data_IF_392715290200
#
_entry.id   IF_392715290200
#
_cell.length_a   1.000
_cell.length_b   1.000
_cell.length_c   1.000
_cell.angle_alpha   90.00
_cell.angle_beta   90.00
_cell.angle_gamma   90.00
#
_symmetry.space_group_name_H-M   'P 1'
#
loop_
_entity.id
_entity.type
_entity.pdbx_description
1 polymer ?
#
# COMPACT_ATOMS: atom_id res chain seq x y z
N UNK A 1 -77.42 12.95 -20.39
CA UNK A 1 -77.58 13.16 -18.82
C UNK A 1 -76.52 11.37 -18.91
N UNK A 2 -75.65 11.63 -18.97
CA UNK A 2 -74.18 10.79 -18.18
C UNK A 2 -72.59 11.11 -18.21
N UNK A 3 -72.69 12.08 -17.49
CA UNK A 3 -70.82 12.71 -17.60
C UNK A 3 -69.72 11.94 -17.13
N UNK A 4 -69.19 11.65 -17.21
CA UNK A 4 -67.31 10.78 -16.91
C UNK A 4 -67.04 9.86 -17.00
N UNK A 5 -66.17 10.00 -17.90
CA UNK A 5 -64.85 9.61 -18.50
C UNK A 5 -64.16 10.27 -17.05
N UNK A 6 -63.16 9.70 -16.45
CA UNK A 6 -62.03 10.15 -15.98
C UNK A 6 -60.45 10.38 -17.03
N UNK A 7 -59.95 11.16 -17.58
CA UNK A 7 -58.79 10.67 -18.22
C UNK A 7 -57.30 10.58 -17.32
N UNK A 8 -56.22 10.29 -18.05
CA UNK A 8 -55.18 10.51 -17.38
C UNK A 8 -54.64 10.11 -16.28
N UNK A 9 -54.07 8.55 -16.23
CA UNK A 9 -52.66 8.77 -15.12
C UNK A 9 -51.32 8.31 -15.60
N UNK A 10 -51.14 9.77 -16.00
CA UNK A 10 -49.36 9.78 -16.92
C UNK A 10 -48.60 10.14 -15.73
N UNK A 11 -48.25 8.75 -14.99
CA UNK A 11 -47.43 8.89 -13.80
C UNK A 11 -46.17 10.12 -14.38
N UNK A 12 -46.27 11.43 -14.09
CA UNK A 12 -44.53 12.13 -14.24
C UNK A 12 -43.68 11.95 -13.66
N UNK A 13 -42.74 10.83 -14.35
CA UNK A 13 -41.83 11.04 -13.85
C UNK A 13 -40.47 12.64 -14.12
N UNK A 14 -40.95 12.85 -13.03
CA UNK A 14 -40.13 14.59 -13.26
C UNK A 14 -38.87 14.43 -13.11
N UNK A 15 -38.35 14.87 -14.04
CA UNK A 15 -36.79 14.32 -14.84
C UNK A 15 -35.98 14.97 -13.23
N UNK A 16 -34.71 14.49 -13.02
CA UNK A 16 -34.42 14.82 -11.52
C UNK A 16 -33.86 16.59 -11.66
N UNK A 17 -34.24 16.50 -10.42
CA UNK A 17 -33.78 18.31 -10.74
C UNK A 17 -32.40 18.33 -10.22
N UNK A 18 -31.62 19.75 -10.93
CA UNK A 18 -30.07 20.13 -10.85
C UNK A 18 -29.83 19.63 -9.35
N UNK A 19 -30.19 19.90 -8.68
CA UNK A 19 -29.68 19.73 -7.14
C UNK A 19 -29.80 18.07 -6.75
N UNK A 20 -30.54 17.36 -7.51
CA UNK A 20 -30.33 16.34 -6.96
C UNK A 20 -29.63 15.33 -7.67
N UNK A 21 -28.97 15.83 -9.24
CA UNK A 21 -27.89 15.22 -9.40
C UNK A 21 -26.76 15.67 -9.05
N UNK A 22 -26.33 16.97 -8.41
CA UNK A 22 -25.34 16.88 -7.89
C UNK A 22 -25.57 16.47 -6.24
N UNK A 23 -26.38 16.15 -6.26
CA UNK A 23 -26.53 15.51 -4.64
C UNK A 23 -26.13 13.62 -4.84
N UNK A 24 -26.61 13.32 -6.29
CA UNK A 24 -25.59 11.84 -6.38
C UNK A 24 -24.35 11.88 -6.79
N UNK A 25 -23.95 12.51 -7.53
CA UNK A 25 -22.75 12.81 -7.82
C UNK A 25 -21.31 12.54 -6.30
N UNK A 26 -21.78 13.20 -5.30
CA UNK A 26 -21.85 13.33 -4.20
C UNK A 26 -21.53 12.29 -3.29
N UNK A 27 -22.84 11.73 -3.51
CA UNK A 27 -23.54 10.15 -2.55
C UNK A 27 -22.14 9.11 -3.59
N UNK A 28 -21.70 9.27 -4.85
CA UNK A 28 -21.45 8.48 -5.42
C UNK A 28 -19.46 8.39 -4.80
N UNK A 29 -18.98 9.93 -4.92
CA UNK A 29 -17.86 10.51 -4.59
C UNK A 29 -17.47 10.00 -2.64
N UNK A 30 -18.33 9.90 -1.84
CA UNK A 30 -18.39 9.81 -0.52
C UNK A 30 -17.87 8.18 -0.67
N UNK A 31 -19.18 7.61 -1.33
CA UNK A 31 -19.41 5.89 -1.47
C UNK A 31 -17.23 5.37 -1.57
N UNK A 32 -16.95 6.17 -2.98
CA UNK A 32 -15.96 5.83 -2.64
C UNK A 32 -14.81 6.18 -2.27
N UNK A 33 -15.19 7.38 -1.52
CA UNK A 33 -14.22 7.53 -0.78
C UNK A 33 -13.82 6.38 0.48
N UNK A 34 -15.26 6.21 1.27
CA UNK A 34 -15.28 5.41 2.20
C UNK A 34 -15.28 3.67 2.03
N UNK A 35 -14.95 3.38 0.76
CA UNK A 35 -14.30 2.12 0.29
C UNK A 35 -12.86 2.54 0.19
N UNK A 36 -11.96 3.24 -0.09
CA UNK A 36 -10.77 3.84 0.00
C UNK A 36 -10.52 3.59 1.07
N UNK A 37 -11.14 4.08 2.35
CA UNK A 37 -11.00 3.61 3.94
C UNK A 37 -10.55 2.35 4.58
N UNK A 38 -11.66 1.47 3.76
CA UNK A 38 -11.85 0.40 4.39
C UNK A 38 -10.58 -0.69 3.35
N UNK A 39 -10.72 -0.32 2.57
CA UNK A 39 -8.99 -0.81 2.02
C UNK A 39 -7.85 -0.49 2.49
N UNK A 40 -7.21 0.72 2.80
CA UNK A 40 -6.10 1.38 3.65
C UNK A 40 -6.61 0.90 4.89
N UNK A 41 -7.48 0.79 5.68
CA UNK A 41 -7.90 0.10 7.15
C UNK A 41 -7.02 -1.44 6.99
N UNK A 42 -7.54 -2.19 6.25
CA UNK A 42 -7.39 -3.37 5.86
C UNK A 42 -5.82 -3.87 5.39
N UNK A 43 -5.18 -3.04 4.67
CA UNK A 43 -3.59 -2.83 4.00
C UNK A 43 -3.22 -2.24 5.40
N UNK A 44 -3.07 -1.62 6.28
CA UNK A 44 -2.55 -1.27 7.77
C UNK A 44 -2.65 -2.35 8.69
N UNK A 45 -3.49 -3.00 8.50
CA UNK A 45 -3.14 -4.63 9.40
C UNK A 45 -2.09 -5.46 8.52
N UNK A 46 -2.60 -5.63 6.82
CA UNK A 46 -1.64 -6.49 6.72
C UNK A 46 0.01 -5.72 6.72
N UNK A 47 0.31 -4.87 6.94
CA UNK A 47 1.18 -4.14 7.12
C UNK A 47 1.71 -4.45 8.26
N UNK A 48 1.38 -4.23 9.59
CA UNK A 48 1.17 -4.64 11.14
C UNK A 48 1.78 -6.37 10.79
N UNK A 49 1.19 -7.11 10.47
CA UNK A 49 0.98 -8.09 10.69
C UNK A 49 2.32 -8.45 9.49
N UNK A 50 2.83 -8.12 8.81
CA UNK A 50 4.00 -8.19 8.17
C UNK A 50 5.28 -7.73 9.21
N UNK A 51 5.07 -7.24 9.75
CA UNK A 51 5.97 -6.77 11.24
C UNK A 51 5.93 -8.17 11.56
N UNK A 52 5.20 -8.40 12.60
CA UNK A 52 5.19 -9.64 13.24
C UNK A 52 6.42 -11.15 12.78
N UNK A 53 5.51 -10.75 11.57
CA UNK A 53 5.91 -12.08 10.44
C UNK A 53 7.69 -11.76 10.15
N UNK A 54 7.73 -10.92 10.18
CA UNK A 54 9.45 -10.38 9.73
C UNK A 54 10.32 -10.91 11.59
N UNK A 55 9.44 -10.39 12.46
CA UNK A 55 10.19 -10.63 13.90
C UNK A 55 10.18 -12.18 13.96
N UNK A 56 9.39 -12.96 13.87
CA UNK A 56 8.94 -14.37 13.85
C UNK A 56 9.85 -15.26 12.79
N UNK A 57 10.62 -14.40 11.42
CA UNK A 57 11.13 -14.89 10.79
C UNK A 57 10.58 -16.14 9.88
N UNK A 58 9.30 -15.97 9.72
CA UNK A 58 8.62 -16.59 8.83
C UNK A 58 8.26 -16.64 7.66
N UNK A 59 9.05 -16.96 6.53
CA UNK A 59 8.72 -17.06 5.17
C UNK A 59 7.59 -17.11 4.49
N UNK A 60 7.05 -18.50 4.68
CA UNK A 60 5.99 -18.58 4.33
C UNK A 60 4.88 -17.79 4.56
N UNK A 61 4.64 -17.44 5.53
CA UNK A 61 3.50 -16.41 5.96
C UNK A 61 3.73 -15.11 5.34
N UNK A 62 4.92 -14.49 5.30
CA UNK A 62 5.52 -13.34 4.83
C UNK A 62 5.10 -13.57 3.10
N UNK A 63 5.35 -14.72 2.41
CA UNK A 63 4.57 -14.68 1.13
C UNK A 63 3.44 -14.74 0.95
N UNK A 64 2.73 -15.25 2.32
CA UNK A 64 1.20 -15.22 1.65
C UNK A 64 0.41 -13.72 2.04
N UNK A 65 1.08 -13.36 3.35
CA UNK A 65 1.04 -11.79 3.40
C UNK A 65 1.18 -10.63 2.18
N UNK A 66 2.34 -10.95 1.51
CA UNK A 66 2.71 -10.42 0.40
C UNK A 66 1.70 -10.62 -0.65
N UNK A 67 0.82 -11.68 -1.43
CA UNK A 67 -0.19 -11.32 -1.68
C UNK A 67 -1.55 -10.84 -0.91
N UNK A 68 -1.69 -11.23 -0.24
CA UNK A 68 -2.58 -10.29 0.26
C UNK A 68 -2.64 -8.69 0.03
N UNK A 69 -1.42 -8.14 0.33
CA UNK A 69 -0.63 -6.75 0.17
C UNK A 69 -1.08 -6.19 -1.38
N UNK A 70 -0.58 -7.28 -2.23
CA UNK A 70 -0.54 -6.83 -3.55
C UNK A 70 -2.14 -6.72 -3.96
N UNK A 71 -2.75 -7.71 -3.43
CA UNK A 71 -4.32 -7.61 -3.94
C UNK A 71 -5.02 -6.10 -3.40
N UNK A 72 -4.80 -5.88 -1.77
CA UNK A 72 -4.73 -4.77 -1.52
C UNK A 72 -4.83 -3.60 -2.54
N UNK A 73 -3.33 -3.31 -2.48
CA UNK A 73 -2.86 -2.32 -3.78
C UNK A 73 -3.67 -2.69 -5.22
N UNK A 74 -3.99 -3.57 -5.86
CA UNK A 74 -4.75 -3.31 -7.23
C UNK A 74 -6.15 -3.14 -6.86
N UNK A 75 -6.49 -2.71 -5.89
CA UNK A 75 -7.81 -2.72 -5.12
C UNK A 75 -7.44 -0.67 -5.53
N UNK A 76 -6.80 -0.59 -4.45
CA UNK A 76 -6.52 0.71 -3.72
C UNK A 76 -6.60 1.66 -5.35
N UNK A 77 -5.81 1.21 -6.69
CA UNK A 77 -5.34 1.82 -7.72
C UNK A 77 -6.71 2.00 -8.46
N UNK A 78 -7.56 0.85 -8.33
CA UNK A 78 -8.95 0.75 -8.72
C UNK A 78 -9.47 1.90 -8.41
N UNK A 79 -9.94 2.07 -7.08
CA UNK A 79 -10.80 3.03 -6.29
C UNK A 79 -10.46 3.86 -6.37
N UNK A 80 -8.86 4.44 -6.68
CA UNK A 80 -8.56 5.56 -7.06
C UNK A 80 -8.42 6.07 -8.16
N UNK A 81 -8.60 5.50 -9.41
CA UNK A 81 -9.28 5.90 -10.39
C UNK A 81 -10.15 6.08 -11.08
N UNK A 82 -11.25 5.86 -10.03
CA UNK A 82 -12.92 5.96 -9.76
C UNK A 82 -12.86 7.18 -9.00
N UNK A 83 -12.08 7.52 -7.61
CA UNK A 83 -12.18 9.12 -7.50
C UNK A 83 -12.20 9.80 -8.27
N UNK A 84 -10.45 9.78 -8.84
CA UNK A 84 -10.45 10.99 -9.65
C UNK A 84 -11.81 11.03 -11.04
N UNK A 85 -12.71 10.10 -11.08
CA UNK A 85 -13.44 9.94 -11.94
C UNK A 85 -14.75 10.84 -11.58
N UNK A 86 -14.79 10.62 -10.66
CA UNK A 86 -15.88 10.87 -9.44
C UNK A 86 -16.21 12.27 -9.37
N UNK A 87 -14.39 12.80 -8.91
CA UNK A 87 -14.16 14.03 -8.18
C UNK A 87 -13.96 15.27 -9.50
N UNK A 88 -13.96 14.89 -11.18
CA UNK A 88 -13.67 15.50 -12.02
C UNK A 88 -14.59 15.72 -12.66
N UNK A 89 -16.08 14.69 -12.72
CA UNK A 89 -17.71 14.80 -13.00
C UNK A 89 -18.28 15.62 -11.91
N UNK A 90 -17.94 15.46 -11.19
CA UNK A 90 -18.40 17.29 -9.92
C UNK A 90 -18.19 17.78 -9.78
N UNK A 91 -16.86 17.99 -10.14
CA UNK A 91 -16.18 19.17 -10.64
C UNK A 91 -16.75 20.24 -11.56
N UNK A 92 -17.10 19.44 -12.58
CA UNK A 92 -17.71 19.74 -14.12
C UNK A 92 -19.11 20.54 -13.74
N UNK A 93 -20.03 19.75 -13.19
CA UNK A 93 -21.01 20.26 -12.32
C UNK A 93 -21.11 21.23 -11.43
N UNK A 94 -20.26 21.19 -10.70
CA UNK A 94 -20.03 22.44 -9.66
C UNK A 94 -19.70 23.81 -10.45
N UNK A 95 -18.65 23.79 -11.37
CA UNK A 95 -18.11 24.85 -12.46
C UNK A 95 -16.58 25.51 -11.52
N UNK A 96 -16.11 23.89 -11.05
CA UNK A 96 -14.70 24.05 -10.49
C UNK A 96 -13.43 23.43 -11.01
N UNK A 97 -12.58 23.66 -10.67
CA UNK A 97 -11.38 23.64 -11.81
C UNK A 97 -11.44 21.76 -12.09
N UNK A 98 -11.36 21.06 -13.10
CA UNK A 98 -11.75 20.06 -13.46
C UNK A 98 -10.16 19.33 -14.42
N UNK A 99 -9.41 19.75 -14.24
CA UNK A 99 -7.77 19.68 -15.06
C UNK A 99 -7.16 19.21 -13.79
N UNK A 100 -7.49 19.43 -12.57
CA UNK A 100 -6.74 18.91 -10.66
C UNK A 100 -7.36 19.24 -9.70
N UNK A 101 -8.89 18.11 -9.55
CA UNK A 101 -9.76 18.49 -8.73
C UNK A 101 -9.42 17.77 -7.47
N UNK A 102 -9.09 18.89 -6.27
CA UNK A 102 -8.35 18.58 -5.41
C UNK A 102 -9.22 18.50 -4.75
N UNK A 103 -10.05 17.48 -3.70
CA UNK A 103 -11.27 16.94 -2.39
C UNK A 103 -11.53 18.08 -1.95
N UNK A 104 -10.24 18.95 -1.42
CA UNK A 104 -10.47 20.22 -0.50
C UNK A 104 -10.95 21.38 -1.35
N UNK A 105 -10.49 21.30 -2.41
CA UNK A 105 -10.91 22.31 -3.69
C UNK A 105 -12.86 21.96 -3.39
N UNK A 106 -12.88 21.42 -4.18
CA UNK A 106 -14.04 20.24 -4.16
C UNK A 106 -15.12 21.06 -2.95
N UNK A 107 -15.09 20.43 -1.69
CA UNK A 107 -15.37 20.79 -0.93
C UNK A 107 -15.63 22.12 -0.15
N UNK A 108 -15.14 23.19 -0.98
CA UNK A 108 -15.27 24.78 -0.73
C UNK A 108 -16.16 24.82 -1.52
N UNK A 109 -16.89 24.39 -2.31
CA UNK A 109 -18.42 24.77 -3.70
C UNK A 109 -18.85 24.02 -3.16
N UNK A 110 -19.50 23.37 -2.17
CA UNK A 110 -20.56 22.41 -1.88
C UNK A 110 -21.47 22.78 -0.68
N UNK A 111 -22.75 22.69 -0.33
CA UNK A 111 -23.58 22.33 0.68
C UNK A 111 -22.04 22.25 1.81
N UNK A 112 -22.65 22.89 3.00
CA UNK A 112 -21.80 22.72 4.16
C UNK A 112 -22.75 21.13 4.49
N UNK A 113 -23.21 20.27 4.12
CA UNK A 113 -23.36 19.20 4.23
C UNK A 113 -22.32 18.42 3.89
N UNK A 114 -21.89 18.34 2.89
CA UNK A 114 -21.23 17.92 2.13
C UNK A 114 -19.60 18.08 2.36
N UNK A 115 -19.39 19.32 2.38
CA UNK A 115 -18.21 19.82 2.66
C UNK A 115 -17.72 19.38 3.89
N UNK A 116 -18.37 19.03 4.79
CA UNK A 116 -17.91 18.54 6.33
C UNK A 116 -17.44 16.83 6.31
N UNK A 117 -18.00 16.25 5.27
CA UNK A 117 -17.80 15.00 5.24
C UNK A 117 -16.66 14.77 4.30
N UNK A 118 -16.42 15.17 3.49
CA UNK A 118 -15.46 15.39 2.42
C UNK A 118 -14.12 15.59 2.80
N UNK A 119 -14.40 17.07 4.06
CA UNK A 119 -12.58 17.20 4.66
C UNK A 119 -12.32 15.89 6.01
N UNK A 120 -13.53 15.24 6.25
CA UNK A 120 -13.66 14.40 7.23
C UNK A 120 -12.43 13.23 6.47
N UNK A 121 -13.61 12.60 5.64
CA UNK A 121 -13.01 11.82 4.50
C UNK A 121 -11.58 11.71 4.69
N UNK A 122 -11.02 13.10 4.14
CA UNK A 122 -9.43 13.60 3.46
C UNK A 122 -8.68 13.47 4.47
N UNK A 123 -9.31 13.71 5.73
CA UNK A 123 -7.94 13.98 6.95
C UNK A 123 -8.09 12.49 7.54
N UNK A 124 -9.14 11.96 7.60
CA UNK A 124 -8.81 10.05 8.19
C UNK A 124 -8.02 9.68 7.14
N UNK A 125 -8.37 9.72 5.19
CA UNK A 125 -7.57 9.02 4.66
C UNK A 125 -5.69 9.10 4.23
N UNK A 126 -5.61 10.73 4.92
CA UNK A 126 -4.42 11.29 5.55
C UNK A 126 -3.40 10.69 6.16
N UNK A 127 -4.46 10.74 7.77
CA UNK A 127 -3.97 9.64 8.49
C UNK A 127 -3.41 8.22 8.26
N UNK A 128 -4.19 7.79 7.76
CA UNK A 128 -4.34 6.14 7.27
C UNK A 128 -3.21 6.15 6.30
N UNK A 129 -3.01 6.62 5.47
CA UNK A 129 -1.99 6.66 4.66
C UNK A 129 -0.64 6.73 4.89
N UNK A 130 -0.29 7.90 5.62
CA UNK A 130 0.93 8.24 6.75
C UNK A 130 1.02 6.95 7.69
N UNK A 131 0.25 6.50 8.25
CA UNK A 131 0.50 5.24 8.82
C UNK A 131 0.68 4.10 8.50
N UNK A 132 0.09 3.99 7.31
CA UNK A 132 0.86 2.79 6.47
C UNK A 132 2.54 2.65 5.87
N UNK A 133 2.69 3.86 5.27
CA UNK A 133 4.04 4.36 5.53
C UNK A 133 5.13 4.26 6.36
N UNK A 134 4.73 4.87 7.59
CA UNK A 134 5.14 4.44 8.46
C UNK A 134 6.03 3.02 8.90
N UNK A 135 4.46 2.32 9.16
CA UNK A 135 4.58 0.63 9.45
C UNK A 135 5.95 0.46 8.51
N UNK A 136 5.33 0.37 7.13
CA UNK A 136 6.01 -0.06 5.66
C UNK A 136 7.79 0.59 5.81
N UNK A 137 7.64 1.82 6.49
CA UNK A 137 9.41 1.76 6.46
C UNK A 137 10.20 1.49 7.72
N UNK A 138 9.57 1.26 8.52
CA UNK A 138 10.10 -0.15 9.99
C UNK A 138 9.96 -1.65 9.95
N UNK A 139 9.24 -2.02 8.41
CA UNK A 139 9.59 -3.41 8.16
C UNK A 139 10.72 -3.34 6.84
N UNK A 140 10.56 -2.30 6.25
CA UNK A 140 11.84 -2.31 5.32
C UNK A 140 13.24 -2.80 6.13
N UNK A 141 13.44 -1.49 7.61
CA UNK A 141 14.55 -1.10 8.10
C UNK A 141 14.78 -2.78 8.66
N UNK A 142 13.64 -3.56 9.22
CA UNK A 142 14.05 -5.06 10.04
C UNK A 142 14.74 -5.64 8.24
N UNK A 143 13.89 -5.47 7.33
CA UNK A 143 14.58 -6.74 6.14
C UNK A 143 16.26 -6.43 6.02
N UNK A 144 16.67 -4.98 5.84
CA UNK A 144 17.34 -4.25 5.42
C UNK A 144 18.85 -4.68 6.77
N UNK A 145 18.36 -4.78 8.06
CA UNK A 145 18.88 -5.22 9.23
C UNK A 145 19.36 -6.46 9.05
N UNK A 146 18.43 -7.34 8.80
CA UNK A 146 18.29 -8.87 8.47
C UNK A 146 19.39 -9.37 7.30
N UNK A 147 19.06 -8.75 6.37
CA UNK A 147 19.64 -8.77 5.28
C UNK A 147 21.57 -8.91 5.40
N UNK A 148 22.07 -7.67 6.34
CA UNK A 148 23.19 -6.94 7.19
C UNK A 148 23.44 -8.04 7.31
N UNK A 149 22.85 -8.55 8.62
CA UNK A 149 23.17 -9.72 9.36
C UNK A 149 23.83 -11.08 8.75
N UNK A 150 23.15 -11.43 7.94
CA UNK A 150 23.34 -12.45 6.88
C UNK A 150 24.75 -12.30 6.22
N UNK A 151 24.93 -11.46 5.31
CA UNK A 151 25.80 -10.91 4.96
C UNK A 151 27.17 -10.98 5.54
N UNK A 152 27.05 -10.23 6.77
CA UNK A 152 28.34 -10.29 7.42
C UNK A 152 28.73 -11.74 7.88
N UNK A 153 27.84 -12.16 8.41
CA UNK A 153 27.95 -13.74 9.14
C UNK A 153 28.65 -14.60 7.74
N UNK A 154 27.96 -14.69 6.67
CA UNK A 154 28.80 -15.14 5.33
C UNK A 154 30.01 -14.80 5.23
N UNK A 155 30.69 -13.73 5.32
CA UNK A 155 31.36 -12.75 5.39
C UNK A 155 33.03 -13.47 6.62
N UNK A 156 32.44 -13.35 7.56
CA UNK A 156 33.21 -13.88 8.57
C UNK A 156 33.30 -15.46 8.64
N UNK A 157 32.64 -15.93 7.69
CA UNK A 157 32.56 -17.81 7.40
C UNK A 157 33.57 -17.94 6.66
N UNK A 158 33.42 -16.55 5.26
CA UNK A 158 34.74 -16.41 3.98
C UNK A 158 35.96 -16.64 4.90
N UNK A 159 35.87 -15.93 5.23
CA UNK A 159 37.15 -15.23 5.99
C UNK A 159 38.14 -16.32 7.03
N UNK A 160 36.68 -16.77 7.76
CA UNK A 160 37.47 -18.21 8.91
C UNK A 160 37.56 -19.16 8.00
N UNK A 161 37.35 -19.66 6.94
CA UNK A 161 37.83 -20.71 5.76
C UNK A 161 38.84 -19.91 4.73
N UNK A 162 39.49 -19.04 4.80
CA UNK A 162 40.78 -18.88 4.19
C UNK A 162 41.88 -19.23 4.90
N UNK A 163 42.60 -20.12 4.58
CA UNK A 163 44.49 -20.50 5.14
C UNK A 163 44.77 -19.75 6.14
N UNK A 164 44.90 -19.45 7.19
CA UNK A 164 45.43 -18.45 7.32
C UNK A 164 47.23 -18.78 7.57
N UNK A 165 47.85 -17.59 6.90
CA UNK A 165 49.38 -17.88 6.89
C UNK A 165 49.61 -18.43 7.86
N UNK A 166 50.35 -19.88 7.67
CA UNK A 166 51.17 -20.20 9.04
C UNK A 166 52.56 -19.26 9.03
N UNK A 167 52.58 -19.14 9.95
CA UNK A 167 54.41 -18.49 10.32
C UNK A 167 55.21 -19.74 9.69
N UNK A 168 55.72 -19.70 9.17
CA UNK A 168 57.41 -20.89 8.60
C UNK A 168 58.20 -20.62 10.07
N UNK A 169 59.03 -21.88 10.19
CA UNK A 169 59.87 -21.67 11.54
C UNK A 169 61.24 -20.55 10.64
N UNK A 170 60.95 -19.90 9.61
CA UNK A 170 62.07 -18.99 9.41
C UNK A 170 61.22 -17.98 8.79
N UNK A 171 60.68 -16.62 9.22
CA UNK A 171 60.73 -15.62 8.77
C UNK A 171 59.90 -15.38 8.19
N UNK A 172 59.49 -16.16 7.04
CA UNK A 172 59.12 -15.67 5.30
C UNK A 172 57.71 -16.33 5.13
N UNK A 173 56.81 -15.44 4.84
CA UNK A 173 55.56 -15.61 5.01
C UNK A 173 55.54 -16.67 3.10
N UNK A 174 55.32 -17.44 3.92
CA UNK A 174 55.08 -18.72 2.37
C UNK A 174 53.73 -18.51 1.89
N UNK A 175 53.63 -18.13 0.78
CA UNK A 175 52.15 -18.18 0.11
C UNK A 175 52.29 -19.82 -0.80
N UNK A 176 51.61 -20.66 -0.17
CA UNK A 176 51.33 -22.36 -0.78
C UNK A 176 50.49 -21.99 -1.61
N UNK A 177 50.74 -22.16 -2.41
CA UNK A 177 50.06 -22.60 -3.69
C UNK A 177 49.99 -24.01 -3.54
N UNK A 178 48.39 -24.29 -3.31
CA UNK A 178 47.77 -26.04 -3.43
C UNK A 178 48.50 -26.46 -4.67
N UNK A 179 49.23 -27.53 -3.74
CA UNK A 179 49.54 -28.73 -5.03
C UNK A 179 48.97 -29.91 -3.87
N UNK A 180 48.56 -31.14 -4.81
CA UNK A 180 48.15 -31.96 -3.92
C UNK A 180 48.38 -32.96 -3.23
N UNK A 181 48.02 -33.90 -2.46
CA UNK A 181 48.49 -34.99 -2.40
C UNK A 181 49.90 -35.27 -1.94
N UNK A 182 50.06 -34.92 -0.10
CA UNK A 182 50.89 -36.03 0.87
C UNK A 182 49.93 -36.24 2.13
N UNK A 183 49.40 -37.72 2.13
CA UNK A 183 49.18 -38.49 3.04
C UNK A 183 50.43 -39.23 4.04
N UNK A 184 51.06 -38.18 5.31
CA UNK A 184 52.32 -38.80 5.26
C UNK A 184 51.34 -40.10 6.75
N UNK A 185 51.83 -41.26 6.32
CA UNK A 185 51.65 -42.37 7.33
C UNK A 185 52.43 -41.90 8.42
N UNK A 186 52.02 -42.09 9.79
CA UNK A 186 52.81 -41.98 10.58
C UNK A 186 52.79 -43.55 10.94
N UNK A 187 53.94 -44.49 11.34
CA UNK A 187 54.86 -45.85 12.00
C UNK A 187 55.70 -45.07 12.64
N UNK A 188 55.62 -45.75 14.04
CA UNK A 188 56.44 -45.60 15.08
C UNK A 188 58.20 -44.36 15.46
#
# INVERSE_FOLDING_TARGET
MNPNQPDTGAAMTAAPTAQQASDLLYSDLLDNLENLVKVYRSLLDVVRREKEILIASKLDELNENNKSKDTMLIRIRSLENQRIKCATDLAKHVGADHESPRLLDIANHCDPKWSDRLRNMHSVLDLLIKRVADVNKQNEELVQAALSNITGAMEAIRDGLKPKPGYGRQGSVATTAVDGGQLVRREV
#
